data_IF_913491692719
#
_entry.id   IF_913491692719
#
_cell.length_a   1.000
_cell.length_b   1.000
_cell.length_c   1.000
_cell.angle_alpha   90.00
_cell.angle_beta   90.00
_cell.angle_gamma   90.00
#
_symmetry.space_group_name_H-M   'P 1'
#
loop_
_entity.id
_entity.type
_entity.pdbx_description
1 polymer ?
#
# COMPACT_ATOMS: atom_id res chain seq x y z
N UNK A 1 17.90 4.00 12.22
CA UNK A 1 18.91 4.92 11.64
C UNK A 1 18.98 6.02 10.43
N UNK A 2 18.49 4.49 9.42
CA UNK A 2 18.91 4.83 7.98
C UNK A 2 18.00 5.66 7.65
N UNK A 3 16.82 4.88 8.18
CA UNK A 3 15.48 5.79 7.78
C UNK A 3 15.41 7.41 8.37
N UNK A 4 15.67 7.52 9.12
CA UNK A 4 16.16 8.88 10.12
C UNK A 4 16.76 9.84 8.89
N UNK A 5 18.34 9.16 8.55
CA UNK A 5 19.26 10.00 7.25
C UNK A 5 18.27 9.95 5.80
N UNK A 6 17.55 9.18 5.31
CA UNK A 6 16.74 9.29 4.41
C UNK A 6 15.33 10.17 4.15
N UNK A 7 14.80 9.81 5.36
CA UNK A 7 13.53 10.44 5.39
C UNK A 7 13.52 12.31 6.37
N UNK A 8 14.82 11.73 7.32
CA UNK A 8 14.73 13.12 8.44
C UNK A 8 13.45 13.09 9.56
N UNK A 9 13.17 11.35 9.92
CA UNK A 9 12.32 11.35 10.65
C UNK A 9 12.15 9.93 11.03
N UNK A 10 11.83 9.71 12.31
CA UNK A 10 11.93 8.34 12.75
C UNK A 10 11.14 7.49 12.18
N UNK A 11 10.54 7.07 11.36
CA UNK A 11 9.66 6.51 10.93
C UNK A 11 10.56 4.47 10.45
N UNK A 12 9.60 3.58 10.78
CA UNK A 12 9.67 2.22 10.63
C UNK A 12 8.46 1.40 9.75
N UNK A 13 8.32 2.04 8.99
CA UNK A 13 6.88 1.59 7.99
C UNK A 13 7.39 1.24 6.98
N UNK A 14 8.77 1.17 6.24
CA UNK A 14 8.98 0.97 5.31
C UNK A 14 10.37 -0.62 6.05
N UNK A 15 11.20 -0.27 6.86
CA UNK A 15 11.96 -1.28 7.88
C UNK A 15 11.65 -2.04 8.07
N UNK A 16 10.12 -1.97 8.86
CA UNK A 16 9.63 -3.19 9.69
C UNK A 16 9.03 -3.85 9.05
N UNK A 17 8.21 -3.69 7.57
CA UNK A 17 7.88 -4.85 6.92
C UNK A 17 8.81 -5.75 6.32
N UNK A 18 9.69 -5.39 5.86
CA UNK A 18 11.06 -5.99 4.88
C UNK A 18 11.62 -6.60 6.09
N UNK A 19 11.69 -6.89 7.43
CA UNK A 19 12.27 -7.58 8.45
C UNK A 19 11.64 -8.34 8.94
N UNK A 20 10.52 -8.22 9.02
CA UNK A 20 9.15 -9.13 9.83
C UNK A 20 7.96 -9.87 8.78
N UNK A 21 7.95 -8.99 7.35
CA UNK A 21 7.15 -9.59 6.40
C UNK A 21 5.87 -9.42 6.73
N UNK A 22 4.87 -9.89 5.91
CA UNK A 22 3.59 -9.34 6.69
C UNK A 22 2.65 -8.42 6.47
N UNK A 23 1.66 -7.66 7.16
CA UNK A 23 1.31 -7.05 7.46
C UNK A 23 1.56 -6.11 9.44
N UNK A 24 2.88 -5.42 9.67
CA UNK A 24 3.12 -4.87 10.24
C UNK A 24 2.19 -3.30 10.97
N UNK A 25 2.31 -3.12 11.91
CA UNK A 25 1.72 -2.18 12.98
C UNK A 25 2.81 -1.58 13.13
N UNK A 26 3.14 -0.30 13.22
CA UNK A 26 4.26 0.72 13.80
C UNK A 26 3.76 1.71 14.28
N UNK A 27 3.07 2.23 15.29
CA UNK A 27 2.62 3.20 15.75
C UNK A 27 3.87 4.04 15.97
N UNK A 28 3.92 5.56 15.79
CA UNK A 28 5.00 6.44 15.42
C UNK A 28 5.09 6.77 16.95
N UNK A 29 4.12 6.78 18.35
CA UNK A 29 4.30 7.23 19.31
C UNK A 29 5.27 5.77 20.03
N UNK A 30 5.41 4.89 19.86
CA UNK A 30 6.18 3.63 20.87
C UNK A 30 6.73 3.25 19.86
N UNK A 31 7.15 3.18 19.15
CA UNK A 31 8.92 2.68 18.42
C UNK A 31 9.75 2.67 19.59
N UNK A 32 10.53 1.59 19.52
CA UNK A 32 10.53 0.70 18.21
C UNK A 32 9.20 -0.72 18.49
N UNK A 33 8.38 -0.33 19.49
CA UNK A 33 7.51 -1.33 19.74
C UNK A 33 6.37 -2.14 18.26
N UNK A 34 7.05 -2.71 17.19
CA UNK A 34 6.70 -3.14 16.32
C UNK A 34 5.46 -4.30 16.71
N UNK A 35 4.31 -4.85 15.82
CA UNK A 35 3.30 -5.92 15.93
C UNK A 35 3.10 -6.05 14.53
N UNK A 36 2.47 -7.43 14.49
CA UNK A 36 2.80 -8.32 13.50
C UNK A 36 0.94 -8.30 13.39
N UNK A 37 0.48 -8.55 12.27
CA UNK A 37 -0.77 -9.05 12.27
C UNK A 37 -1.33 -9.66 11.00
N UNK A 38 -1.69 -10.65 11.64
CA UNK A 38 -1.60 -11.88 10.43
C UNK A 38 -2.70 -11.62 9.49
N UNK A 39 -2.36 -11.67 8.07
CA UNK A 39 -3.24 -11.21 7.33
C UNK A 39 -4.06 -13.09 6.97
N UNK A 40 -5.54 -12.90 6.11
CA UNK A 40 -5.48 -14.09 5.44
C UNK A 40 -4.83 -14.62 4.28
N UNK A 41 -4.66 -16.02 4.74
CA UNK A 41 -3.63 -16.62 4.32
C UNK A 41 -3.95 -17.10 2.63
N UNK A 42 -5.65 -16.48 2.18
CA UNK A 42 -5.60 -16.66 0.75
C UNK A 42 -6.08 -15.27 -0.19
N UNK A 43 -4.81 -14.28 0.84
CA UNK A 43 -4.72 -12.96 0.24
C UNK A 43 -3.42 -12.89 -0.63
N UNK A 44 -2.92 -12.49 -1.60
CA UNK A 44 -2.10 -11.66 -2.16
C UNK A 44 -1.63 -10.21 -2.35
N UNK A 45 -0.54 -9.73 -2.03
CA UNK A 45 -0.29 -8.67 -2.97
C UNK A 45 0.36 -8.83 -3.53
N UNK A 46 0.09 -7.42 -4.58
CA UNK A 46 1.08 -7.26 -6.20
C UNK A 46 1.45 -5.59 -5.54
N UNK A 47 2.59 -5.70 -6.14
CA UNK A 47 3.56 -4.83 -6.15
C UNK A 47 3.86 -4.14 -7.93
N UNK A 48 3.71 -2.93 -8.43
CA UNK A 48 3.86 -2.32 -9.50
C UNK A 48 4.56 -1.25 -9.28
N UNK A 49 6.00 -1.21 -9.92
CA UNK A 49 6.44 0.25 -10.08
C UNK A 49 6.90 0.61 -11.09
N UNK A 50 6.30 1.66 -11.64
CA UNK A 50 6.44 2.36 -12.66
C UNK A 50 7.96 3.02 -12.92
N UNK A 51 8.83 3.25 -13.73
CA UNK A 51 10.20 4.12 -14.11
C UNK A 51 9.96 5.53 -13.71
N UNK A 52 9.07 5.72 -13.04
CA UNK A 52 9.27 7.29 -12.39
C UNK A 52 9.74 7.42 -11.64
N UNK A 53 10.55 8.82 -11.54
CA UNK A 53 11.12 9.64 -10.48
C UNK A 53 10.05 10.40 -9.75
N UNK A 54 10.09 10.15 -8.25
CA UNK A 54 8.75 10.62 -7.22
C UNK A 54 10.10 11.54 -6.33
N UNK A 55 10.05 12.83 -6.03
CA UNK A 55 10.63 13.27 -4.91
C UNK A 55 9.55 12.94 -3.76
N UNK A 56 9.94 12.53 -3.05
CA UNK A 56 9.38 12.16 -1.65
C UNK A 56 9.49 13.16 -0.51
N UNK A 57 10.30 14.11 -0.50
CA UNK A 57 10.76 15.37 0.37
C UNK A 57 9.17 16.37 -0.48
N UNK A 58 9.65 16.39 -1.47
CA UNK A 58 8.44 17.15 -2.40
C UNK A 58 6.98 17.12 -2.41
N UNK A 59 6.86 15.58 -2.26
CA UNK A 59 5.42 15.23 -2.20
C UNK A 59 4.90 14.98 -0.89
N UNK A 60 5.75 14.91 0.22
CA UNK A 60 5.56 15.51 1.87
C UNK A 60 4.95 16.82 1.88
N UNK A 61 5.85 17.93 1.20
CA UNK A 61 5.69 19.29 1.32
C UNK A 61 4.18 19.50 0.76
N UNK A 62 3.52 18.77 -0.63
CA UNK A 62 2.08 19.54 -0.94
C UNK A 62 1.09 19.17 -0.13
N UNK A 63 1.38 17.99 0.61
CA UNK A 63 0.19 17.33 1.49
C UNK A 63 -0.65 18.26 2.57
N UNK A 64 -1.69 18.82 2.15
CA UNK A 64 -2.79 19.86 3.39
C UNK A 64 -2.60 19.11 4.54
N UNK A 65 -2.33 20.41 5.35
CA UNK A 65 -1.92 19.85 7.14
C UNK A 65 -3.32 20.13 7.36
N UNK A 66 -4.56 20.31 6.95
CA UNK A 66 -5.53 20.75 7.96
C UNK A 66 -6.87 20.15 7.17
N UNK A 67 -7.75 19.41 7.76
CA UNK A 67 -8.84 18.32 7.37
C UNK A 67 -10.19 18.51 8.02
N UNK A 68 -11.54 18.68 7.51
CA UNK A 68 -12.46 18.86 8.24
C UNK A 68 -12.66 17.60 9.07
N UNK A 69 -13.14 17.86 10.15
CA UNK A 69 -13.94 16.37 11.00
C UNK A 69 -14.01 15.21 10.87
N UNK A 70 -15.24 15.70 10.09
CA UNK A 70 -15.71 14.42 8.98
C UNK A 70 -15.20 13.80 8.16
N UNK A 71 -14.10 14.09 7.06
CA UNK A 71 -13.51 13.67 6.47
C UNK A 71 -12.05 12.77 7.42
N UNK A 72 -12.02 13.06 8.84
CA UNK A 72 -10.92 12.50 9.40
C UNK A 72 -11.99 11.61 10.07
N UNK A 73 -12.90 11.27 10.49
CA UNK A 73 -13.61 9.92 11.41
C UNK A 73 -14.20 9.34 10.12
N UNK A 74 -14.51 9.84 8.93
CA UNK A 74 -14.41 8.71 7.88
C UNK A 74 -13.37 7.89 7.50
N UNK A 75 -12.18 8.33 7.54
CA UNK A 75 -10.85 8.42 7.29
C UNK A 75 -10.29 7.24 8.38
N UNK A 76 -10.54 7.42 9.53
CA UNK A 76 -10.47 7.00 10.92
C UNK A 76 -11.29 5.36 10.72
N UNK A 77 -12.81 5.15 10.58
CA UNK A 77 -13.39 4.17 9.74
C UNK A 77 -12.96 2.90 9.14
N UNK A 78 -12.30 4.12 7.93
CA UNK A 78 -11.69 2.88 6.88
C UNK A 78 -10.61 2.01 7.53
N UNK A 79 -9.97 2.93 7.96
CA UNK A 79 -8.86 2.38 8.93
C UNK A 79 -9.26 1.08 10.05
N UNK A 80 -10.23 1.17 10.82
CA UNK A 80 -10.60 0.43 11.76
C UNK A 80 -10.82 -0.65 11.56
N UNK A 81 -12.32 -0.44 10.37
CA UNK A 81 -12.67 -1.47 9.07
C UNK A 81 -12.16 -2.30 8.00
N UNK A 82 -10.43 -2.16 7.82
CA UNK A 82 -10.06 -2.77 7.40
C UNK A 82 -8.57 -3.63 8.59
N UNK A 83 -8.46 -3.02 9.56
CA UNK A 83 -7.80 -3.81 10.82
C UNK A 83 -8.92 -4.46 10.88
N UNK A 84 -9.80 -4.67 11.44
CA UNK A 84 -11.05 -5.35 12.04
C UNK A 84 -11.26 -6.78 10.99
N UNK A 85 -11.51 -6.56 9.81
CA UNK A 85 -11.52 -7.38 8.76
C UNK A 85 -10.55 -8.29 8.33
N UNK A 86 -9.47 -7.79 8.64
CA UNK A 86 -8.57 -8.66 8.86
C UNK A 86 -8.12 -9.57 9.75
N UNK A 87 -8.72 -9.08 11.01
CA UNK A 87 -8.31 -9.67 12.24
C UNK A 87 -9.28 -10.78 12.24
N UNK A 88 -11.09 -10.77 11.54
CA UNK A 88 -11.36 -11.60 11.19
C UNK A 88 -11.65 -12.32 10.33
N UNK A 89 -10.78 -12.20 9.06
CA UNK A 89 -10.88 -12.86 7.81
C UNK A 89 -11.90 -12.61 6.89
N UNK A 90 -12.81 -11.54 7.37
CA UNK A 90 -13.68 -11.00 6.50
C UNK A 90 -13.12 -10.16 5.34
N UNK A 91 -13.46 -10.84 4.33
CA UNK A 91 -12.80 -10.33 2.47
C UNK A 91 -14.02 -9.20 2.51
N UNK A 92 -15.15 -9.12 3.05
CA UNK A 92 -15.77 -7.80 2.40
C UNK A 92 -15.51 -6.72 3.07
N UNK A 93 -15.14 -6.76 4.40
CA UNK A 93 -15.12 -6.13 5.23
C UNK A 93 -13.34 -5.16 4.73
N UNK A 94 -12.42 -5.95 4.59
CA UNK A 94 -11.07 -5.81 3.76
C UNK A 94 -11.48 -4.71 2.74
N UNK A 95 -12.68 -5.22 1.82
CA UNK A 95 -12.65 -4.94 0.22
C UNK A 95 -13.31 -3.22 0.40
N UNK A 96 -14.07 -2.89 1.74
CA UNK A 96 -14.93 -1.75 1.64
C UNK A 96 -14.53 -0.61 2.69
N UNK A 97 -13.33 -1.06 2.95
CA UNK A 97 -12.79 -0.20 4.01
C UNK A 97 -11.14 -0.44 4.13
N UNK A 98 -10.68 -0.59 2.74
CA UNK A 98 -9.17 -0.37 1.83
C UNK A 98 -8.82 0.55 1.34
N UNK A 99 -9.12 1.25 1.74
CA UNK A 99 -9.34 2.77 1.11
C UNK A 99 -8.43 3.93 1.99
N UNK A 100 -8.07 5.09 1.23
CA UNK A 100 -7.64 6.37 1.81
C UNK A 100 -8.02 7.67 1.12
N UNK A 101 -8.58 8.33 1.64
CA UNK A 101 -9.66 9.58 1.20
C UNK A 101 -8.56 10.85 1.37
N UNK A 102 -7.35 10.86 2.23
CA UNK A 102 -6.64 12.05 2.82
C UNK A 102 -5.48 11.88 1.77
N UNK A 103 -4.69 10.97 1.65
CA UNK A 103 -3.18 10.85 1.13
C UNK A 103 -3.09 10.73 -0.20
N UNK A 104 -3.85 9.27 -1.00
CA UNK A 104 -4.13 8.92 -1.92
C UNK A 104 -4.55 10.19 -3.05
N UNK A 105 -5.57 10.66 -3.15
CA UNK A 105 -6.09 12.01 -3.69
C UNK A 105 -4.78 13.02 -3.77
N UNK A 106 -4.34 13.43 -2.78
CA UNK A 106 -3.21 14.40 -3.38
C UNK A 106 -1.67 13.64 -3.72
N UNK A 107 -1.55 12.78 -3.78
CA UNK A 107 -0.48 11.77 -4.57
C UNK A 107 -0.84 11.69 -5.94
N UNK A 108 -1.74 11.21 -6.29
CA UNK A 108 -2.41 10.59 -7.62
C UNK A 108 -2.03 11.21 -8.74
N UNK A 109 -1.37 12.78 -8.59
CA UNK A 109 -0.62 13.33 -9.48
C UNK A 109 0.48 13.37 -9.62
N UNK A 110 1.29 12.90 -8.72
CA UNK A 110 2.95 12.65 -8.76
C UNK A 110 3.15 11.14 -9.51
N UNK A 111 2.41 10.55 -9.15
CA UNK A 111 1.93 9.16 -10.83
C UNK A 111 1.16 9.07 -11.54
N UNK A 112 1.18 9.34 -12.74
CA UNK A 112 0.32 9.90 -13.62
C UNK A 112 -0.73 9.03 -14.51
N UNK A 113 0.26 7.55 -14.07
CA UNK A 113 -0.46 6.08 -14.47
C UNK A 113 -1.51 5.64 -13.30
N UNK A 114 -1.54 6.07 -11.95
CA UNK A 114 -2.08 5.47 -10.77
C UNK A 114 -3.41 5.65 -11.24
N UNK A 115 -4.58 6.68 -11.95
CA UNK A 115 -6.00 6.21 -11.76
C UNK A 115 -6.34 5.17 -12.59
N UNK A 116 -5.59 5.03 -13.93
CA UNK A 116 -6.20 3.92 -14.53
C UNK A 116 -5.85 2.43 -14.32
N UNK A 117 -4.63 2.57 -13.75
CA UNK A 117 -4.06 1.35 -13.08
C UNK A 117 -5.15 0.82 -11.67
N UNK A 118 -5.46 1.53 -11.39
CA UNK A 118 -6.31 1.54 -9.67
C UNK A 118 -7.73 1.31 -10.44
N UNK A 119 -8.77 2.01 -11.86
CA UNK A 119 -9.26 1.39 -12.23
C UNK A 119 -9.33 0.31 -12.56
N UNK A 120 -8.29 -0.13 -13.43
CA UNK A 120 -8.69 -1.75 -13.86
C UNK A 120 -8.29 -3.00 -13.22
N UNK A 121 -7.21 -1.90 -11.53
CA UNK A 121 -7.45 -3.34 -10.51
C UNK A 121 -8.87 -3.76 -9.76
N UNK A 122 -9.75 -2.55 -9.25
CA UNK A 122 -10.69 -2.83 -8.63
C UNK A 122 -11.49 -3.19 -9.41
N UNK A 123 -12.02 -3.05 -10.65
CA UNK A 123 -12.99 -3.99 -11.46
C UNK A 123 -12.65 -5.38 -11.99
N UNK A 124 -11.18 -5.55 -11.54
CA UNK A 124 -10.55 -6.87 -12.06
C UNK A 124 -10.62 -7.71 -10.91
N UNK A 125 -11.23 -7.36 -9.81
CA UNK A 125 -11.34 -8.18 -8.45
C UNK A 125 -10.24 -7.62 -7.45
N UNK A 126 -9.82 -6.70 -7.28
CA UNK A 126 -8.49 -6.14 -6.22
C UNK A 126 -9.40 -5.83 -5.08
N UNK A 127 -8.95 -6.41 -3.89
CA UNK A 127 -9.96 -5.62 -2.78
C UNK A 127 -9.49 -4.40 -2.61
N UNK A 128 -8.67 -4.01 -2.87
CA UNK A 128 -8.20 -2.40 -3.02
C UNK A 128 -7.01 -2.25 -3.81
N UNK A 129 -6.66 -0.89 -4.02
CA UNK A 129 -5.02 -0.53 -4.98
C UNK A 129 -5.18 0.63 -4.61
N UNK A 130 -3.73 1.68 -4.36
CA UNK A 130 -3.24 2.71 -3.50
C UNK A 130 -2.09 2.78 -4.06
N UNK A 131 -1.44 3.89 -3.71
CA UNK A 131 -0.09 4.27 -4.26
C UNK A 131 0.74 3.68 -2.40
N UNK A 132 2.07 3.26 -2.50
CA UNK A 132 2.99 2.90 -1.30
C UNK A 132 4.10 3.85 -1.09
N UNK A 133 3.38 4.51 0.13
CA UNK A 133 4.61 5.47 0.85
C UNK A 133 3.95 6.59 -0.07
N UNK A 134 4.99 7.41 -0.72
CA UNK A 134 5.24 8.52 -1.64
C UNK A 134 4.56 8.15 -3.07
N UNK A 135 4.68 7.38 -3.42
CA UNK A 135 5.25 6.75 -4.78
C UNK A 135 6.58 6.40 -5.12
N UNK A 136 6.78 6.06 -6.40
CA UNK A 136 5.62 6.01 -7.16
C UNK A 136 5.23 4.83 -7.66
N UNK A 137 5.62 3.44 -7.31
CA UNK A 137 5.22 2.01 -6.32
C UNK A 137 3.31 2.42 -6.54
N UNK A 138 3.09 0.86 -6.86
CA UNK A 138 1.36 1.23 -6.59
C UNK A 138 0.99 -0.27 -6.16
N UNK A 139 0.03 -0.62 -4.83
CA UNK A 139 0.27 -1.95 -4.74
C UNK A 139 -1.32 -2.18 -4.72
N UNK A 140 -1.24 -3.38 -5.08
CA UNK A 140 -3.00 -3.97 -4.62
C UNK A 140 -3.16 -5.41 -3.71
N UNK A 141 -4.12 -5.34 -3.70
CA UNK A 141 -4.28 -7.03 -2.68
C UNK A 141 -5.74 -7.64 -3.58
N UNK A 142 -5.36 -8.74 -3.23
CA UNK A 142 -6.52 -9.62 -4.14
C UNK A 142 -6.37 -10.82 -3.53
N UNK A 143 -7.64 -12.02 -3.57
CA UNK A 143 -7.60 -12.87 -3.41
C UNK A 143 -6.60 -14.13 -4.53
N UNK A 144 -5.68 -15.08 -3.88
CA UNK A 144 -4.35 -15.67 -4.47
C UNK A 144 -4.53 -15.97 -6.38
N UNK A 145 -5.93 -16.86 -6.51
CA UNK A 145 -5.76 -17.53 -7.56
C UNK A 145 -6.64 -16.46 -8.72
N UNK A 146 -6.65 -14.93 -8.06
CA UNK A 146 -6.72 -13.93 -9.13
C UNK A 146 -5.48 -12.97 -9.11
N UNK A 147 -4.52 -13.57 -8.33
CA UNK A 147 -2.94 -12.86 -8.44
C UNK A 147 -2.50 -12.40 -9.42
N UNK A 148 -1.74 -13.81 -10.48
CA UNK A 148 -1.45 -13.72 -11.65
C UNK A 148 -1.94 -12.72 -12.73
N UNK A 149 -3.76 -13.13 -12.76
CA UNK A 149 -4.03 -12.46 -13.53
C UNK A 149 -3.97 -10.85 -13.58
N UNK A 150 -4.67 -10.30 -12.31
CA UNK A 150 -4.44 -9.17 -11.78
C UNK A 150 -3.30 -8.15 -11.91
N UNK A 151 -1.69 -8.82 -11.44
CA UNK A 151 -0.92 -8.27 -11.96
C UNK A 151 -0.67 -8.22 -13.43
N UNK A 152 -1.05 -9.08 -14.69
CA UNK A 152 -0.50 -8.86 -16.12
C UNK A 152 -1.30 -7.49 -16.71
N UNK A 153 -2.70 -7.45 -15.91
CA UNK A 153 -3.60 -6.60 -16.19
C UNK A 153 -3.23 -5.01 -15.87
N UNK A 154 -2.59 -5.26 -14.67
CA UNK A 154 -1.85 -3.94 -14.23
C UNK A 154 -0.87 -3.32 -14.98
N UNK A 155 -0.12 -4.46 -15.22
CA UNK A 155 1.43 -4.15 -16.30
C UNK A 155 1.02 -3.67 -17.82
N UNK A 156 0.27 -4.30 -18.18
CA UNK A 156 -0.31 -4.00 -19.17
C UNK A 156 -1.36 -2.73 -19.53
N UNK A 157 -1.80 -2.08 -17.83
CA UNK A 157 -1.96 -0.65 -17.92
C UNK A 157 -1.31 0.35 -17.56
N UNK A 158 -0.04 -0.15 -17.60
CA UNK A 158 1.24 0.62 -16.81
C UNK A 158 1.82 1.03 -18.29
N UNK A 159 2.07 0.14 -19.28
CA UNK A 159 2.70 -0.07 -20.45
C UNK A 159 2.18 0.22 -21.70
N UNK A 160 0.69 0.44 -21.50
CA UNK A 160 -0.41 0.89 -22.55
C UNK A 160 -0.55 2.89 -22.51
N UNK A 161 0.51 3.04 -21.05
CA UNK A 161 0.53 4.83 -20.57
C UNK A 161 1.41 5.18 -21.02
N UNK A 162 2.67 4.31 -21.37
CA UNK A 162 3.64 4.49 -21.78
C UNK A 162 5.07 4.46 -21.18
N UNK A 163 4.46 3.75 -19.30
CA UNK A 163 5.81 3.68 -18.60
C UNK A 163 6.31 2.32 -18.38
N UNK A 164 7.51 2.45 -18.56
CA UNK A 164 8.06 0.66 -17.71
C UNK A 164 7.57 0.51 -16.87
N UNK A 165 7.73 -0.70 -16.13
CA UNK A 165 7.45 -0.80 -15.06
C UNK A 165 7.95 -2.11 -14.83
N UNK A 166 8.38 -2.58 -13.19
CA UNK A 166 8.58 -3.85 -12.69
C UNK A 166 7.63 -4.30 -11.79
N UNK A 167 7.03 -5.39 -11.89
CA UNK A 167 6.21 -5.88 -11.23
C UNK A 167 6.56 -7.23 -10.00
N UNK A 168 5.83 -7.27 -8.87
CA UNK A 168 5.88 -8.70 -7.90
C UNK A 168 4.59 -9.36 -7.33
N UNK A 169 4.24 -10.12 -7.26
CA UNK A 169 3.31 -11.10 -6.05
C UNK A 169 4.52 -11.53 -5.20
N UNK A 170 3.51 -11.04 -4.17
CA UNK A 170 3.27 -11.77 -2.72
C UNK A 170 2.41 -12.41 -1.78
N UNK A 171 2.77 -13.06 -1.21
CA UNK A 171 1.41 -13.80 -0.11
C UNK A 171 1.34 -12.89 0.61
N UNK A 172 0.14 -12.39 1.61
CA UNK A 172 0.08 -11.72 2.10
C UNK A 172 0.91 -12.34 3.97
N UNK A 173 1.41 -13.30 3.92
CA UNK A 173 2.66 -13.66 5.09
C UNK A 173 3.58 -14.28 4.78
N UNK A 174 3.96 -13.61 3.81
CA UNK A 174 5.59 -13.88 3.48
C UNK A 174 6.41 -13.38 4.36
N UNK A 175 7.67 -14.31 4.58
CA UNK A 175 8.73 -14.09 5.55
C UNK A 175 9.08 -12.58 5.46
N UNK A 176 9.59 -12.13 6.19
CA UNK A 176 10.77 -10.93 6.08
C UNK A 176 12.02 -11.53 5.91
N UNK A 177 13.30 -10.55 6.02
CA UNK A 177 13.96 -10.57 5.66
C UNK A 177 14.90 -11.99 6.74
N UNK A 178 16.08 -13.01 6.10
CA UNK A 178 16.08 -13.65 6.74
C UNK A 178 17.86 -13.71 6.41
N UNK A 179 18.80 -13.86 7.16
CA UNK A 179 20.53 -14.39 7.36
C UNK A 179 20.12 -15.45 6.82
N UNK A 180 20.64 -16.06 5.72
CA UNK A 180 21.06 -17.35 4.49
C UNK A 180 22.39 -17.62 5.10
N UNK A 181 23.02 -18.99 5.59
CA UNK A 181 23.91 -19.20 6.34
C UNK A 181 24.72 -19.88 4.87
#
# INVERSE_FOLDING_TARGET
EGEKFASGGLHADNVAPSLFGGLVFCPQNSLPVISSIKMPDTLSSIVLHPELKVNTAESRLKLKKNYSLDVLLEQQSYLAGFVLGVIQNDITLIRENLRDILIEPQRASDVPCFKKIQEIALNSGALGCSISGSGPSIFAICENNKSSQLERLMRESCLNQGYDCQTWISQSNSKGSAIED
#
